data_IF_463483020176
#
_entry.id   IF_463483020176
#
_cell.length_a   1.000
_cell.length_b   1.000
_cell.length_c   1.000
_cell.angle_alpha   90.00
_cell.angle_beta   90.00
_cell.angle_gamma   90.00
#
_symmetry.space_group_name_H-M   'P 1'
#
loop_
_entity.id
_entity.type
_entity.pdbx_description
1 polymer ?
#
# COMPACT_ATOMS: atom_id res chain seq x y z
N UNK A 1 -11.56 26.21 5.76
CA UNK A 1 -10.58 26.32 4.41
C UNK A 1 -9.25 26.20 4.13
N UNK A 2 -8.33 26.99 5.29
CA UNK A 2 -6.94 26.74 4.82
C UNK A 2 -6.65 25.64 5.94
N UNK A 3 -7.12 25.26 6.86
CA UNK A 3 -6.89 24.54 8.07
C UNK A 3 -7.31 23.14 7.19
N UNK A 4 -7.97 22.86 6.56
CA UNK A 4 -8.71 21.60 6.52
C UNK A 4 -7.88 21.44 5.01
N UNK A 5 -7.10 22.24 4.19
CA UNK A 5 -5.35 22.33 3.43
C UNK A 5 -5.14 21.29 3.82
N UNK A 6 -4.78 21.95 5.20
CA UNK A 6 -3.16 21.60 6.08
C UNK A 6 -3.65 20.26 6.60
N UNK A 7 -4.83 19.79 6.69
CA UNK A 7 -5.25 18.52 7.13
C UNK A 7 -5.07 17.53 6.05
N UNK A 8 -5.12 17.39 4.91
CA UNK A 8 -4.81 16.42 3.76
C UNK A 8 -3.15 16.23 3.47
N UNK A 9 -3.01 18.29 3.67
CA UNK A 9 -1.22 17.70 3.60
C UNK A 9 -0.08 17.48 5.06
N UNK A 10 -1.11 16.89 6.18
CA UNK A 10 -0.56 16.78 7.27
C UNK A 10 -0.61 15.08 7.30
N UNK A 11 -1.79 14.49 6.68
CA UNK A 11 -1.88 12.88 6.51
C UNK A 11 -0.93 12.66 4.96
N UNK A 12 -0.59 13.04 3.97
CA UNK A 12 -0.16 13.23 3.16
C UNK A 12 1.39 12.91 3.75
N UNK A 13 2.30 13.81 4.13
CA UNK A 13 3.26 13.81 4.80
C UNK A 13 4.10 12.59 5.88
N UNK A 14 2.87 12.42 6.92
CA UNK A 14 2.78 11.26 7.81
C UNK A 14 3.17 10.10 7.25
N UNK A 15 1.87 9.93 6.08
CA UNK A 15 1.81 8.62 5.13
C UNK A 15 3.38 8.51 4.33
N UNK A 16 3.82 9.25 3.74
CA UNK A 16 5.51 9.70 3.55
C UNK A 16 6.45 9.04 4.40
N UNK A 17 5.98 9.80 5.79
CA UNK A 17 7.38 9.37 6.77
C UNK A 17 7.23 7.98 7.13
N UNK A 18 6.26 7.59 7.64
CA UNK A 18 5.62 6.14 8.03
C UNK A 18 5.77 5.19 6.79
N UNK A 19 5.64 5.36 5.49
CA UNK A 19 5.95 4.27 4.46
C UNK A 19 7.73 4.57 4.16
N UNK A 20 8.49 5.39 4.34
CA UNK A 20 9.62 5.02 4.16
C UNK A 20 10.08 4.51 5.44
N UNK A 21 9.73 4.71 6.29
CA UNK A 21 10.20 3.19 7.56
C UNK A 21 9.69 2.04 7.10
N UNK A 22 8.47 2.13 6.67
CA UNK A 22 7.98 0.41 6.53
C UNK A 22 8.60 -0.06 5.37
N UNK A 23 9.15 0.31 4.67
CA UNK A 23 10.10 -0.02 3.49
C UNK A 23 11.33 -0.14 3.56
N UNK A 24 12.05 0.59 4.97
CA UNK A 24 13.97 0.12 5.40
C UNK A 24 14.34 1.21 4.28
N UNK A 25 14.40 1.78 3.77
CA UNK A 25 14.79 3.25 2.93
C UNK A 25 14.56 2.37 1.68
N UNK A 26 14.01 1.20 1.37
CA UNK A 26 13.56 1.15 0.08
C UNK A 26 13.32 2.25 -1.09
N UNK A 27 14.15 2.25 -1.74
CA UNK A 27 13.48 3.08 -3.16
C UNK A 27 13.59 2.44 -4.07
N UNK A 28 12.15 2.17 -4.31
CA UNK A 28 11.69 1.42 -5.67
C UNK A 28 11.40 2.24 -6.35
N UNK A 29 12.00 2.52 -7.66
CA UNK A 29 11.98 3.30 -9.11
C UNK A 29 10.81 2.96 -9.65
N UNK A 30 9.52 2.86 -9.49
CA UNK A 30 8.33 2.50 -10.15
C UNK A 30 7.79 3.32 -10.87
N UNK A 31 7.47 3.73 -12.09
CA UNK A 31 7.49 4.95 -13.50
C UNK A 31 5.30 4.03 -13.52
N UNK A 32 4.70 5.03 -12.43
CA UNK A 32 3.12 4.26 -12.51
C UNK A 32 2.74 4.48 -13.78
N UNK A 33 2.83 5.38 -14.90
CA UNK A 33 2.27 5.63 -15.74
C UNK A 33 2.92 4.63 -17.03
N UNK A 34 4.15 4.00 -16.47
CA UNK A 34 4.15 2.47 -17.07
C UNK A 34 3.78 1.48 -17.14
N UNK A 35 3.08 1.42 -15.45
CA UNK A 35 2.37 -0.01 -15.43
C UNK A 35 1.01 0.11 -16.06
N UNK A 36 1.30 -1.64 -16.65
CA UNK A 36 -0.29 -2.20 -17.33
C UNK A 36 -0.99 -2.65 -16.59
N UNK A 37 -2.89 -2.10 -16.24
CA UNK A 37 -3.18 -2.38 -15.69
C UNK A 37 -5.23 -3.30 -16.66
N UNK A 38 -5.60 -3.93 -16.79
CA UNK A 38 -7.08 -4.28 -16.94
C UNK A 38 -7.69 -4.23 -16.18
N UNK A 39 -8.46 -2.60 -15.94
CA UNK A 39 -9.81 -2.70 -15.22
C UNK A 39 -10.82 -3.64 -15.30
N UNK A 40 -11.12 -4.37 -16.41
CA UNK A 40 -11.73 -5.05 -17.16
C UNK A 40 -11.76 -6.67 -17.00
N UNK A 41 -10.86 -7.15 -16.19
CA UNK A 41 -9.95 -8.58 -16.24
C UNK A 41 -10.55 -8.68 -14.49
N UNK A 42 -12.12 -9.74 -14.34
CA UNK A 42 -12.30 -10.44 -13.47
C UNK A 42 -11.59 -11.98 -12.81
N UNK A 43 -10.79 -12.17 -13.62
CA UNK A 43 -10.04 -13.16 -13.63
C UNK A 43 -9.78 -13.52 -12.41
N UNK A 44 -10.21 -14.85 -11.61
CA UNK A 44 -9.75 -15.20 -10.42
C UNK A 44 -8.46 -15.15 -10.73
N UNK A 45 -7.59 -14.86 -9.48
CA UNK A 45 -6.03 -14.14 -9.10
C UNK A 45 -5.23 -12.98 -10.11
N UNK A 46 -6.19 -12.53 -10.97
CA UNK A 46 -5.71 -11.71 -11.68
C UNK A 46 -5.59 -9.85 -10.75
N UNK A 47 -4.21 -9.36 -11.17
CA UNK A 47 -4.07 -8.14 -10.35
C UNK A 47 -2.88 -7.91 -11.58
N UNK A 48 -2.25 -6.18 -11.16
CA UNK A 48 -1.39 -5.67 -11.93
C UNK A 48 -0.15 -6.04 -11.17
N UNK A 49 -0.35 -6.53 -10.04
CA UNK A 49 1.42 -7.12 -10.01
C UNK A 49 1.89 -8.26 -10.52
N UNK A 50 0.42 -9.35 -11.17
CA UNK A 50 0.99 -10.16 -11.96
C UNK A 50 1.22 -10.05 -13.84
N UNK A 51 1.07 -9.00 -14.13
CA UNK A 51 1.31 -8.37 -15.78
C UNK A 51 2.76 -8.52 -15.06
N UNK A 52 3.51 -9.59 -16.00
CA UNK A 52 4.75 -10.08 -16.44
C UNK A 52 5.92 -8.51 -16.98
N UNK A 53 5.26 -7.33 -17.76
CA UNK A 53 5.72 -6.25 -18.16
C UNK A 53 6.00 -5.65 -16.87
N UNK A 54 5.09 -5.06 -15.85
CA UNK A 54 5.42 -4.82 -14.64
C UNK A 54 6.50 -4.94 -13.80
N UNK A 55 6.85 -6.29 -13.69
CA UNK A 55 7.94 -6.74 -12.85
C UNK A 55 7.94 -6.57 -11.55
N UNK A 56 6.65 -6.52 -10.97
CA UNK A 56 6.11 -6.49 -9.48
C UNK A 56 6.16 -7.42 -8.45
N UNK A 57 6.18 -9.43 -9.34
CA UNK A 57 5.83 -9.99 -8.86
C UNK A 57 7.16 -10.46 -7.57
N UNK A 58 7.98 -10.09 -7.34
CA UNK A 58 9.23 -10.62 -6.89
C UNK A 58 9.47 -9.04 -6.14
N UNK A 59 9.10 -7.99 -6.21
CA UNK A 59 9.16 -6.75 -5.39
C UNK A 59 9.23 -6.92 -4.01
N UNK A 60 8.48 -7.54 -3.53
CA UNK A 60 8.39 -7.95 -1.92
C UNK A 60 9.54 -8.95 -1.67
N UNK A 61 10.21 -9.47 -2.23
CA UNK A 61 11.25 -9.91 -2.26
C UNK A 61 12.64 -8.77 -1.80
N UNK A 62 12.83 -7.65 -2.30
CA UNK A 62 13.52 -6.65 -2.07
C UNK A 62 13.23 -6.44 -0.96
N UNK A 63 11.83 -6.10 -0.49
CA UNK A 63 11.59 -5.55 0.93
C UNK A 63 11.94 -6.48 1.80
N UNK A 64 11.86 -8.12 2.02
CA UNK A 64 12.38 -8.95 2.88
C UNK A 64 13.68 -8.89 3.40
N UNK A 65 14.59 -8.94 1.46
CA UNK A 65 15.63 -8.74 2.08
C UNK A 65 16.75 -7.63 2.53
N UNK A 66 15.76 -6.26 2.81
CA UNK A 66 15.95 -5.09 3.15
C UNK A 66 15.74 -5.22 5.01
N UNK A 67 14.42 -5.85 5.10
CA UNK A 67 13.97 -6.03 6.50
C UNK A 67 14.82 -6.98 7.03
N UNK A 68 15.87 -8.09 6.50
CA UNK A 68 16.64 -9.06 7.19
C UNK A 68 18.36 -8.35 6.84
N UNK A 69 18.37 -7.09 6.52
CA UNK A 69 19.75 -7.03 6.26
C UNK A 69 20.15 -5.44 6.75
N UNK A 70 18.85 -4.46 7.05
CA UNK A 70 18.76 -3.28 7.64
C UNK A 70 19.84 -3.11 9.15
N UNK A 71 20.81 -2.01 9.12
CA UNK A 71 21.00 -2.04 10.28
C UNK A 71 20.12 -1.14 12.01
N UNK A 72 19.53 -0.62 11.37
CA UNK A 72 18.39 -0.12 12.51
C UNK A 72 16.78 -0.83 12.09
N UNK A 73 16.30 -1.09 13.39
CA UNK A 73 14.80 -2.04 13.57
C UNK A 73 14.84 -2.86 12.39
N UNK A 74 15.90 -3.76 12.93
CA UNK A 74 15.57 -4.98 12.01
C UNK A 74 14.21 -6.26 12.77
N UNK A 75 13.73 -6.56 11.88
CA UNK A 75 12.70 -7.80 11.74
C UNK A 75 13.73 -9.43 12.26
N UNK A 76 14.54 -9.29 11.91
CA UNK A 76 15.36 -10.65 11.49
C UNK A 76 16.87 -10.38 11.66
N UNK A 77 17.23 -11.11 12.98
CA UNK A 77 18.78 -10.83 12.99
C UNK A 77 19.56 -12.54 13.41
N UNK A 78 20.41 -12.80 12.18
CA UNK A 78 21.07 -14.34 12.63
C UNK A 78 20.37 -15.45 11.78
N UNK A 79 19.17 -14.99 11.57
CA UNK A 79 18.45 -16.46 11.14
C UNK A 79 17.14 -16.38 12.13
N UNK A 80 17.18 -15.53 13.17
CA UNK A 80 16.18 -15.47 14.07
C UNK A 80 15.25 -13.81 14.58
N UNK A 81 13.93 -14.51 14.33
CA UNK A 81 13.20 -13.32 14.11
C UNK A 81 12.69 -12.69 15.63
N UNK A 82 12.75 -11.37 15.83
CA UNK A 82 12.97 -10.57 16.62
C UNK A 82 11.69 -10.21 16.75
N UNK A 83 10.63 -10.61 17.55
CA UNK A 83 9.05 -10.79 17.91
C UNK A 83 8.22 -9.13 18.36
N UNK A 84 9.24 -8.86 18.95
CA UNK A 84 9.26 -7.54 19.23
C UNK A 84 9.10 -6.34 18.71
N UNK A 85 10.36 -6.02 17.44
CA UNK A 85 10.39 -5.47 16.32
C UNK A 85 9.26 -5.93 15.28
N UNK A 86 9.06 -7.12 14.57
CA UNK A 86 7.81 -7.55 14.00
C UNK A 86 6.77 -7.10 14.85
N UNK A 87 5.96 -7.18 16.25
CA UNK A 87 4.93 -6.85 16.52
C UNK A 87 4.67 -4.83 16.74
N UNK A 88 5.94 -4.25 16.94
CA UNK A 88 6.27 -2.87 16.67
C UNK A 88 6.16 -2.36 14.95
N UNK A 89 6.57 -3.33 13.83
CA UNK A 89 6.44 -3.06 12.79
C UNK A 89 4.86 -3.04 12.64
N UNK A 90 3.72 -4.26 12.75
CA UNK A 90 2.45 -4.32 13.10
C UNK A 90 1.68 -2.89 13.26
N UNK A 91 2.38 -2.66 14.34
CA UNK A 91 1.68 -1.17 14.54
C UNK A 91 1.77 -0.32 14.14
N UNK A 92 2.83 -0.05 13.51
CA UNK A 92 3.02 0.73 12.68
C UNK A 92 2.54 0.88 11.10
N UNK A 93 2.16 -0.59 10.75
CA UNK A 93 1.58 -1.20 9.05
C UNK A 93 0.00 -0.52 9.74
N UNK A 94 -0.61 -0.39 10.76
CA UNK A 94 -2.10 -0.24 11.55
C UNK A 94 -2.43 1.87 11.55
N UNK A 95 -0.57 1.89 11.75
CA UNK A 95 -1.03 3.60 12.08
C UNK A 95 -0.59 3.86 10.55
N UNK A 96 -0.39 3.15 9.36
CA UNK A 96 -0.26 3.92 8.34
C UNK A 96 -1.82 3.68 7.70
N UNK A 97 -2.23 2.81 8.02
CA UNK A 97 -3.63 2.43 7.52
C UNK A 97 -4.29 3.87 8.22
N UNK A 98 -4.12 3.70 9.37
CA UNK A 98 -5.03 4.89 9.80
C UNK A 98 -4.73 6.46 9.24
N UNK A 99 -3.85 6.77 8.64
CA UNK A 99 -2.97 8.05 7.93
C UNK A 99 -3.96 7.82 6.92
N UNK A 100 -3.62 7.14 6.09
CA UNK A 100 -4.18 6.62 4.70
C UNK A 100 -5.73 6.80 4.76
N UNK A 101 -6.10 6.43 5.69
CA UNK A 101 -7.82 6.88 6.03
C UNK A 101 -8.08 7.77 5.83
N UNK A 102 -7.42 8.46 6.93
CA UNK A 102 -7.48 10.45 6.81
C UNK A 102 -7.19 11.04 5.78
N UNK A 103 -5.90 10.40 5.00
CA UNK A 103 -5.93 11.43 3.79
C UNK A 103 -6.78 11.18 2.81
N UNK A 104 -7.44 9.58 2.22
CA UNK A 104 -8.53 9.46 1.31
C UNK A 104 -9.89 10.40 1.83
N UNK A 105 -9.98 10.40 3.51
CA UNK A 105 -11.34 11.27 3.93
C UNK A 105 -11.19 12.99 3.85
N UNK A 106 -10.35 13.21 3.45
CA UNK A 106 -9.94 14.33 3.56
C UNK A 106 -10.03 15.02 2.12
N UNK A 107 -9.14 14.13 1.79
CA UNK A 107 -8.48 14.87 -0.11
C UNK A 107 -9.14 14.37 -1.10
N UNK A 108 -10.08 13.06 -0.90
CA UNK A 108 -10.59 11.90 -1.81
C UNK A 108 -12.06 13.08 -2.15
N UNK A 109 -12.49 12.85 -3.02
CA UNK A 109 -14.14 13.38 -3.26
C UNK A 109 -14.99 12.92 -2.78
N UNK A 110 -14.59 11.53 -2.27
CA UNK A 110 -15.94 10.43 -1.33
C UNK A 110 -14.97 10.29 0.17
N UNK A 111 -15.84 10.22 0.47
CA UNK A 111 -16.20 9.27 1.65
C UNK A 111 -16.41 8.37 2.18
N UNK A 112 -15.31 7.34 1.36
CA UNK A 112 -15.84 5.93 1.51
C UNK A 112 -15.70 5.85 2.82
N UNK A 113 -16.75 4.18 3.45
CA UNK A 113 -16.53 3.96 4.95
C UNK A 113 -15.12 3.45 5.35
N UNK A 114 -14.08 3.20 5.97
CA UNK A 114 -13.20 2.59 6.78
C UNK A 114 -12.79 0.79 6.68
N UNK A 115 -14.14 -0.07 6.71
CA UNK A 115 -14.02 -1.23 6.97
C UNK A 115 -14.14 -1.28 5.03
N UNK A 116 -14.73 -0.57 4.20
CA UNK A 116 -14.89 -0.74 2.94
C UNK A 116 -13.29 -0.66 2.34
N UNK A 117 -12.37 0.51 2.64
CA UNK A 117 -11.59 0.80 2.20
C UNK A 117 -10.34 0.04 2.57
N UNK A 118 -10.31 -0.56 3.68
CA UNK A 118 -9.47 -1.75 4.54
C UNK A 118 -9.58 -3.01 4.26
N UNK A 119 -11.21 -3.24 3.24
CA UNK A 119 -11.41 -4.51 2.63
C UNK A 119 -11.01 -4.83 1.56
N UNK A 120 -10.20 -3.74 0.87
CA UNK A 120 -9.76 -3.83 -0.64
C UNK A 120 -8.84 -4.74 -0.90
N UNK A 121 -9.24 -5.47 -2.26
CA UNK A 121 -7.73 -6.58 -2.09
C UNK A 121 -7.26 -6.14 -3.23
N UNK A 122 -5.82 -6.26 -3.55
CA UNK A 122 -5.23 -5.68 -4.58
C UNK A 122 -5.17 -7.13 -6.07
N UNK A 123 -6.34 -8.24 -5.77
CA UNK A 123 -6.10 -9.31 -6.49
C UNK A 123 -7.14 -9.85 -6.40
N UNK A 124 -7.84 -10.36 -7.57
CA UNK A 124 -9.28 -10.66 -7.98
C UNK A 124 -9.43 -11.67 -6.98
N UNK A 125 -10.17 -12.05 -6.20
CA UNK A 125 -10.79 -12.67 -5.11
C UNK A 125 -11.77 -13.95 -5.87
N UNK A 126 -12.62 -15.08 -5.26
CA UNK A 126 -13.18 -16.12 -5.84
C UNK A 126 -14.80 -15.58 -6.51
N UNK A 127 -15.11 -14.24 -5.77
CA UNK A 127 -16.37 -13.99 -5.50
C UNK A 127 -16.40 -12.52 -5.89
N UNK A 128 -15.30 -11.97 -5.43
CA UNK A 128 -15.08 -10.24 -5.43
C UNK A 128 -14.09 -9.65 -6.73
N UNK A 129 -14.16 -8.47 -7.06
CA UNK A 129 -13.29 -7.87 -7.95
C UNK A 129 -12.51 -7.34 -6.92
N UNK A 130 -11.14 -7.51 -7.19
CA UNK A 130 -9.78 -6.50 -6.43
C UNK A 130 -10.57 -4.90 -6.15
N UNK A 131 -10.18 -3.86 -5.23
CA UNK A 131 -10.32 -2.72 -4.86
C UNK A 131 -9.03 -1.83 -5.66
N UNK A 132 -8.19 -2.43 -5.76
CA UNK A 132 -7.13 -1.49 -6.45
C UNK A 132 -6.78 -1.67 -7.78
N UNK A 133 -6.52 -0.86 -8.31
CA UNK A 133 -6.11 -0.36 -10.12
C UNK A 133 -5.23 0.74 -10.01
N UNK A 134 -4.72 0.23 -11.67
CA UNK A 134 -3.60 1.19 -11.69
C UNK A 134 -4.07 1.89 -13.04
N UNK A 135 -4.30 3.13 -13.61
CA UNK A 135 -4.45 3.99 -14.79
C UNK A 135 -3.70 5.42 -14.80
N UNK A 136 -2.91 5.32 -15.98
CA UNK A 136 -2.38 6.25 -16.54
C UNK A 136 -1.76 6.91 -15.54
N UNK A 137 -1.07 6.69 -15.00
CA UNK A 137 -0.04 6.59 -13.39
C UNK A 137 -0.90 7.04 -12.20
N UNK A 138 -1.87 6.79 -11.79
CA UNK A 138 -2.58 7.00 -10.72
C UNK A 138 -3.12 5.59 -10.48
N UNK A 139 -2.93 5.70 -9.11
CA UNK A 139 -3.78 4.61 -8.00
C UNK A 139 -5.32 4.97 -7.80
N UNK A 140 -6.40 3.92 -8.60
CA UNK A 140 -7.43 3.57 -8.10
C UNK A 140 -7.71 3.26 -7.22
N UNK A 141 -8.82 3.16 -6.42
CA UNK A 141 -9.55 2.76 -5.28
C UNK A 141 -11.45 2.58 -5.77
N UNK A 142 -11.56 1.69 -6.00
CA UNK A 142 -13.32 1.10 -5.55
C UNK A 142 -13.44 0.62 -4.64
N UNK A 143 -14.37 1.26 -3.69
CA UNK A 143 -15.21 -0.01 -2.88
C UNK A 143 -16.60 -0.47 -3.42
N UNK A 144 -17.23 -1.28 -3.22
CA UNK A 144 -18.52 -2.29 -3.34
C UNK A 144 -19.57 -0.80 -2.77
N UNK A 145 -20.52 -0.91 -3.34
CA UNK A 145 -21.31 0.70 -3.08
C UNK A 145 -22.62 -0.78 -2.51
N UNK A 146 -22.59 -0.53 -1.20
CA UNK A 146 -24.24 -0.77 -0.74
C UNK A 146 -25.16 -0.28 -0.67
#
# INVERSE_FOLDING_TARGET
MKEFRCLAEYFTVQAEELCEELIFDLNPSIELASIKDDLSNTRYGFSFVNYPDNKLVDAYLDLTAKACTTRRNWLSQRGQWDWKAIFSYCQQVERLEEILLGGLHTAGGQVPRAPELLGLEVQNGPSTERGIYIWNGFVIYLTPVH
#
